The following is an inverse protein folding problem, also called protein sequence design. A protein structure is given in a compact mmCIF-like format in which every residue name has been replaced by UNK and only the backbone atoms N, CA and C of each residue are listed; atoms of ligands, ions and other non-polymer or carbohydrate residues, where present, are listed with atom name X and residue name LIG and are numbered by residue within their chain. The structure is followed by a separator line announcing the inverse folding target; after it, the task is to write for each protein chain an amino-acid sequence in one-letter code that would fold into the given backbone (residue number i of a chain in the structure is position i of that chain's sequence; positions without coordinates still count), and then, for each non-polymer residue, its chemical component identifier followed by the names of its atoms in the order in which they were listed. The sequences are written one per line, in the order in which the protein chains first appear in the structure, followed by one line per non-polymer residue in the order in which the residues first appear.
data_IF_688524778107
#
_entry.id   IF_688524778107
#
_cell.length_a   1.000
_cell.length_b   1.000
_cell.length_c   1.000
_cell.angle_alpha   90.00
_cell.angle_beta   90.00
_cell.angle_gamma   90.00
#
_symmetry.space_group_name_H-M   'P 1'
#
loop_
_entity.id
_entity.type
_entity.pdbx_description
1 polymer ?
#
# COMPACT_ATOMS: atom_id res chain seq x y z
N UNK A 1 -20.39 -28.72 17.31
CA UNK A 1 -18.82 -27.94 17.55
C UNK A 1 -18.11 -29.04 16.64
N UNK A 2 -17.62 -28.94 15.61
CA UNK A 2 -16.87 -29.86 15.06
C UNK A 2 -15.38 -29.59 14.53
N UNK A 3 -14.40 -30.27 14.72
CA UNK A 3 -13.41 -29.80 15.19
C UNK A 3 -11.98 -28.64 13.98
N UNK A 4 -11.76 -27.84 14.57
CA UNK A 4 -11.10 -26.73 13.47
C UNK A 4 -9.27 -26.94 13.31
N UNK A 5 -9.21 -28.48 13.59
CA UNK A 5 -7.81 -28.85 13.23
C UNK A 5 -7.55 -28.90 11.50
N UNK A 6 -7.57 -28.56 10.25
CA UNK A 6 -7.86 -28.84 9.53
C UNK A 6 -6.17 -28.59 9.02
N UNK A 7 -5.23 -30.04 9.34
CA UNK A 7 -4.06 -30.37 9.20
C UNK A 7 -3.97 -30.06 7.79
N UNK A 8 -2.75 -28.76 7.46
CA UNK A 8 -2.12 -27.82 6.13
C UNK A 8 -2.08 -29.23 5.56
N UNK A 9 -2.32 -28.35 4.29
CA UNK A 9 -2.38 -29.44 3.33
C UNK A 9 -0.55 -29.45 2.87
N UNK A 10 0.21 -31.09 2.15
CA UNK A 10 1.68 -30.76 2.08
C UNK A 10 1.81 -29.83 0.56
N UNK A 11 3.09 -29.41 0.14
CA UNK A 11 3.51 -28.86 -1.18
C UNK A 11 3.20 -29.43 -1.80
N UNK A 12 2.79 -31.32 -2.42
CA UNK A 12 2.04 -32.02 -3.05
C UNK A 12 0.73 -31.99 -3.43
N UNK A 13 0.03 -31.48 -2.47
CA UNK A 13 -1.42 -31.81 -2.67
C UNK A 13 -1.67 -29.98 -3.09
N UNK A 14 -0.77 -29.34 -2.59
CA UNK A 14 -1.29 -27.87 -3.31
C UNK A 14 -0.90 -27.89 -4.86
N UNK A 15 0.00 -28.89 -4.90
CA UNK A 15 0.63 -28.86 -6.82
C UNK A 15 -0.54 -29.77 -7.77
N UNK A 16 -1.02 -30.39 -7.13
CA UNK A 16 -2.16 -31.30 -7.73
C UNK A 16 -3.41 -30.93 -7.27
N UNK A 17 -3.26 -29.97 -6.70
CA UNK A 17 -5.31 -29.25 -6.07
C UNK A 17 -5.52 -28.92 -7.64
N UNK A 18 -6.90 -29.27 -8.12
CA UNK A 18 -7.24 -28.85 -9.39
C UNK A 18 -7.91 -27.11 -8.84
N UNK A 19 -7.87 -26.18 -10.06
CA UNK A 19 -8.07 -24.98 -9.54
C UNK A 19 -9.57 -25.27 -9.45
N UNK A 20 -10.02 -25.09 -8.28
CA UNK A 20 -11.18 -24.74 -8.01
C UNK A 20 -12.17 -23.75 -8.67
N UNK A 21 -12.74 -24.09 -9.90
CA UNK A 21 -13.88 -23.04 -10.61
C UNK A 21 -14.21 -22.29 -10.07
N UNK A 22 -13.77 -20.66 -9.75
CA UNK A 22 -14.41 -19.81 -9.15
C UNK A 22 -15.65 -19.65 -8.96
N UNK A 23 -16.69 -20.06 -8.23
CA UNK A 23 -18.01 -20.22 -8.02
C UNK A 23 -18.26 -18.69 -8.56
N UNK A 24 -19.30 -18.94 -9.40
CA UNK A 24 -19.70 -17.45 -10.48
C UNK A 24 -19.98 -16.36 -9.20
N UNK A 25 -20.66 -16.84 -8.19
CA UNK A 25 -20.36 -16.04 -7.51
C UNK A 25 -19.25 -14.82 -6.02
N UNK A 26 -18.36 -15.20 -6.56
CA UNK A 26 -17.27 -14.49 -6.28
C UNK A 26 -17.11 -13.23 -6.38
N UNK A 27 -17.20 -12.36 -5.23
CA UNK A 27 -17.37 -11.17 -5.82
C UNK A 27 -15.76 -10.50 -6.37
N UNK A 28 -16.51 -10.22 -8.07
CA UNK A 28 -15.29 -9.51 -8.71
C UNK A 28 -14.60 -8.60 -7.73
N UNK A 29 -13.23 -7.99 -8.01
CA UNK A 29 -12.62 -6.82 -7.00
C UNK A 29 -13.46 -5.55 -7.81
N UNK A 30 -14.92 -5.00 -7.49
CA UNK A 30 -14.71 -4.24 -7.98
C UNK A 30 -14.66 -2.95 -6.93
N UNK A 31 -13.58 -2.68 -7.56
CA UNK A 31 -12.53 -1.35 -7.91
C UNK A 31 -14.09 0.50 -7.32
N UNK A 32 -13.08 1.26 -6.85
CA UNK A 32 -14.17 2.47 -6.34
C UNK A 32 -14.50 3.23 -7.94
N UNK A 33 -13.94 2.94 -9.02
CA UNK A 33 -13.99 3.44 -10.06
C UNK A 33 -13.85 2.27 -11.30
N UNK A 34 -14.09 1.78 -11.65
CA UNK A 34 -13.51 0.21 -12.79
C UNK A 34 -12.40 0.08 -13.26
N UNK A 35 -11.55 0.57 -12.00
CA UNK A 35 -10.59 0.69 -12.93
C UNK A 35 -9.40 -0.69 -12.29
N UNK A 36 -8.91 -0.88 -12.79
CA UNK A 36 -8.02 -2.39 -11.94
C UNK A 36 -7.05 -1.54 -10.78
N UNK A 37 -7.04 -1.35 -9.80
CA UNK A 37 -6.96 -0.79 -8.45
C UNK A 37 -5.12 -1.02 -8.51
N UNK A 38 -4.96 -2.39 -8.49
CA UNK A 38 -3.65 -3.00 -8.56
C UNK A 38 -2.59 -2.09 -9.29
N UNK A 39 -2.69 -2.37 -10.78
CA UNK A 39 -1.60 -1.80 -11.43
C UNK A 39 -1.32 -0.12 -11.45
N UNK A 40 -2.34 0.22 -11.04
CA UNK A 40 -2.78 2.04 -10.53
C UNK A 40 -1.95 2.05 -9.72
N UNK A 41 -2.01 1.35 -8.37
CA UNK A 41 -0.99 1.69 -7.62
C UNK A 41 -0.09 1.07 -7.55
N UNK A 42 0.28 0.07 -8.25
CA UNK A 42 2.34 0.06 -8.88
C UNK A 42 2.62 1.02 -9.23
N UNK A 43 1.93 1.62 -10.23
CA UNK A 43 2.48 2.56 -11.58
C UNK A 43 2.93 3.66 -10.35
N UNK A 44 1.94 4.11 -9.66
CA UNK A 44 2.39 5.59 -8.94
C UNK A 44 3.18 5.08 -7.50
N UNK A 45 3.22 4.22 -7.12
CA UNK A 45 4.54 3.77 -5.93
C UNK A 45 5.80 3.40 -6.90
N UNK A 46 5.92 3.23 -7.72
CA UNK A 46 6.98 3.15 -8.90
C UNK A 46 7.39 4.62 -8.97
N UNK A 47 6.69 5.03 -9.92
CA UNK A 47 7.27 6.77 -9.45
C UNK A 47 7.55 7.35 -8.33
N UNK A 48 6.76 7.06 -7.14
CA UNK A 48 7.64 7.85 -5.95
C UNK A 48 8.84 6.89 -5.80
N UNK A 49 8.68 5.91 -6.16
CA UNK A 49 10.01 5.66 -5.16
C UNK A 49 11.15 6.06 -6.34
N UNK A 50 10.92 6.14 -7.90
CA UNK A 50 12.11 6.94 -8.24
C UNK A 50 12.25 8.68 -8.13
N UNK A 51 11.34 9.35 -7.86
CA UNK A 51 11.22 10.44 -7.32
C UNK A 51 11.89 10.67 -6.02
N UNK A 52 11.37 9.69 -5.15
CA UNK A 52 12.53 9.61 -3.85
C UNK A 52 14.39 8.99 -4.19
N UNK A 53 14.51 8.72 -5.15
CA UNK A 53 15.61 8.05 -5.53
C UNK A 53 16.42 9.57 -6.06
N UNK A 54 15.78 10.21 -7.18
CA UNK A 54 16.02 11.92 -7.68
C UNK A 54 16.31 12.36 -6.04
N UNK A 55 15.45 12.82 -5.74
CA UNK A 55 15.48 13.83 -3.75
C UNK A 55 16.68 12.98 -3.41
N UNK A 56 16.82 11.72 -3.29
CA UNK A 56 17.87 11.09 -2.37
C UNK A 56 19.63 12.02 -3.37
N UNK A 57 19.43 11.68 -4.34
CA UNK A 57 20.37 12.11 -5.38
C UNK A 57 20.72 13.68 -5.11
N UNK A 58 19.88 14.57 -4.83
CA UNK A 58 20.30 15.74 -4.56
C UNK A 58 20.71 16.29 -3.09
N UNK A 59 20.25 15.32 -2.56
CA UNK A 59 20.56 15.66 -0.98
C UNK A 59 22.18 15.08 -0.84
N UNK A 60 22.67 14.60 -1.66
CA UNK A 60 24.07 14.07 -1.58
C UNK A 60 25.16 15.34 -1.06
N UNK A 61 24.56 16.38 -1.19
CA UNK A 61 25.26 17.85 -1.21
C UNK A 61 25.21 17.77 0.50
N UNK A 62 24.19 17.34 0.94
CA UNK A 62 23.95 17.39 2.02
C UNK A 62 24.61 16.70 3.47
N UNK A 63 25.31 15.44 2.97
CA UNK A 63 26.64 14.49 3.15
C UNK A 63 27.69 14.69 4.01
N UNK A 64 27.86 16.13 4.04
CA UNK A 64 28.74 16.62 4.52
C UNK A 64 29.20 17.50 5.73
N UNK A 65 27.47 17.45 5.75
CA UNK A 65 27.27 18.19 7.30
C UNK A 65 25.76 17.38 8.22
N UNK A 66 26.83 16.93 9.26
CA UNK A 66 26.50 15.96 9.96
C UNK A 66 24.41 16.17 10.60
N UNK A 67 24.45 17.88 10.41
CA UNK A 67 23.13 18.21 11.22
C UNK A 67 21.82 17.80 10.43
N UNK A 68 22.53 17.99 8.85
CA UNK A 68 21.31 18.06 7.72
C UNK A 68 21.29 16.09 7.40
N UNK A 69 21.75 15.48 7.94
CA UNK A 69 21.55 13.80 8.10
C UNK A 69 20.07 13.31 8.55
N UNK A 70 19.36 13.62 8.75
CA UNK A 70 18.06 13.65 9.54
C UNK A 70 17.05 13.75 7.95
N UNK A 71 17.49 14.66 7.34
CA UNK A 71 16.46 15.08 5.68
C UNK A 71 16.97 13.37 4.75
N UNK A 72 18.78 13.22 5.25
CA UNK A 72 18.60 12.45 4.72
C UNK A 72 17.95 10.60 4.95
N UNK A 73 18.21 10.59 6.24
CA UNK A 73 17.60 9.20 6.59
C UNK A 73 15.43 9.44 6.32
N UNK A 74 15.17 10.57 6.56
CA UNK A 74 13.90 10.57 6.35
C UNK A 74 13.83 10.82 4.29
N UNK A 75 14.31 10.98 3.53
CA UNK A 75 14.43 10.65 2.38
C UNK A 75 14.23 9.25 2.07
N UNK A 76 15.43 8.40 2.96
CA UNK A 76 15.48 6.83 2.74
C UNK A 76 14.51 6.40 3.33
N UNK A 77 13.71 6.67 4.72
CA UNK A 77 12.89 5.93 5.06
C UNK A 77 11.39 5.84 4.27
N UNK A 78 11.59 6.88 3.93
CA UNK A 78 10.02 7.62 2.74
C UNK A 78 10.56 6.03 1.46
N UNK A 79 11.53 6.14 0.65
CA UNK A 79 11.98 5.05 0.15
C UNK A 79 11.86 3.82 0.59
N UNK A 80 12.39 3.51 1.15
CA UNK A 80 11.99 2.51 2.17
C UNK A 80 10.55 1.77 1.93
N UNK A 81 9.65 2.50 2.58
CA UNK A 81 8.06 2.38 3.04
C UNK A 81 7.54 2.23 1.16
N UNK A 82 8.03 3.47 0.17
CA UNK A 82 7.51 3.12 -1.28
C UNK A 82 8.02 1.78 -1.60
N UNK A 83 9.13 1.12 -1.74
CA UNK A 83 9.50 -0.34 -1.97
C UNK A 83 8.66 -1.49 -1.13
N UNK A 84 8.34 -1.35 -0.18
CA UNK A 84 8.30 -2.10 0.48
C UNK A 84 6.48 -1.98 0.01
N UNK A 85 5.79 -0.84 0.34
CA UNK A 85 4.52 -0.74 -0.46
C UNK A 85 4.27 -1.43 -1.60
N UNK A 86 5.32 -1.26 -2.52
CA UNK A 86 5.37 -2.09 -3.77
C UNK A 86 5.01 -3.60 -3.84
N UNK A 87 6.47 -3.47 -2.83
CA UNK A 87 6.23 -5.10 -2.67
C UNK A 87 5.22 -5.78 -2.45
N UNK A 88 4.40 -5.39 -1.60
CA UNK A 88 3.34 -6.50 -0.54
C UNK A 88 2.17 -6.03 -1.77
N UNK A 89 1.73 -4.77 -2.40
CA UNK A 89 1.16 -5.00 -3.62
C UNK A 89 1.30 -6.04 -4.91
N UNK A 90 2.60 -6.27 -5.68
CA UNK A 90 2.81 -6.97 -6.05
C UNK A 90 3.17 -8.53 -5.69
N UNK A 91 3.24 -8.63 -4.54
CA UNK A 91 3.15 -10.15 -4.44
C UNK A 91 1.75 -10.37 -3.70
N UNK A 92 1.06 -9.63 -3.51
CA UNK A 92 -0.06 -9.65 -2.74
C UNK A 92 -0.45 -10.38 -1.52
N UNK A 93 0.84 -9.84 -0.82
CA UNK A 93 1.40 -10.70 0.82
C UNK A 93 -0.24 -10.15 1.33
N UNK A 94 -1.27 -10.36 2.25
CA UNK A 94 -1.77 -9.36 2.94
C UNK A 94 -1.68 -9.08 4.06
N UNK A 95 -0.54 -9.74 4.80
CA UNK A 95 0.17 -9.13 6.02
C UNK A 95 0.86 -7.95 5.92
N UNK A 96 1.79 -7.89 5.01
CA UNK A 96 2.54 -7.00 4.32
C UNK A 96 1.33 -5.59 4.07
N UNK A 97 0.47 -5.74 3.28
CA UNK A 97 -0.82 -5.41 2.67
C UNK A 97 -1.18 -4.71 3.83
N UNK A 98 -1.37 -5.06 4.52
CA UNK A 98 -2.34 -4.61 6.00
C UNK A 98 -0.96 -4.02 6.64
N UNK A 99 -0.04 -3.82 6.78
CA UNK A 99 0.77 -3.39 7.84
C UNK A 99 1.54 -2.18 7.08
N UNK A 100 1.35 -1.71 5.42
CA UNK A 100 1.42 -0.98 4.70
C UNK A 100 0.29 0.06 4.43
N UNK A 101 -0.74 -0.42 4.93
CA UNK A 101 -2.03 0.02 4.60
C UNK A 101 -2.38 1.14 6.40
N UNK A 102 -1.63 0.73 7.33
CA UNK A 102 -1.77 1.30 8.45
C UNK A 102 -0.76 2.61 8.60
N UNK A 103 0.51 2.08 8.16
CA UNK A 103 1.50 3.37 7.76
C UNK A 103 0.71 4.07 6.82
N UNK A 104 0.36 4.11 5.72
CA UNK A 104 -0.40 5.20 5.03
C UNK A 104 -0.88 5.60 5.61
N UNK A 105 -2.12 5.27 6.76
CA UNK A 105 -3.15 5.85 7.72
C UNK A 105 -2.41 6.82 8.56
N UNK A 106 -1.18 6.44 8.99
CA UNK A 106 -0.41 7.40 9.99
C UNK A 106 0.08 8.09 8.82
N UNK A 107 1.02 8.40 8.31
CA UNK A 107 1.27 9.13 7.18
C UNK A 107 0.20 10.07 6.57
N UNK A 108 -1.10 9.85 6.32
CA UNK A 108 -2.09 10.53 5.66
C UNK A 108 -2.64 11.44 7.08
N UNK A 109 -2.47 11.10 8.63
CA UNK A 109 -2.46 11.86 9.58
C UNK A 109 -1.02 12.85 9.80
N UNK A 110 -0.49 13.12 9.47
CA UNK A 110 0.99 13.71 9.25
C UNK A 110 0.59 14.51 8.21
N UNK A 111 -0.09 14.18 7.10
CA UNK A 111 -0.34 14.92 5.95
C UNK A 111 -1.37 16.33 6.15
N UNK A 112 -2.70 15.54 6.62
CA UNK A 112 -3.49 16.73 7.48
C UNK A 112 -2.95 17.50 8.42
N UNK A 113 -2.08 17.62 9.36
CA UNK A 113 -1.55 18.24 10.06
C UNK A 113 -0.36 19.19 8.97
N UNK A 114 0.42 18.71 8.58
CA UNK A 114 0.88 19.46 7.73
C UNK A 114 0.24 20.41 6.45
N UNK A 115 -0.66 19.76 5.92
CA UNK A 115 -2.04 20.66 4.85
C UNK A 115 -2.32 22.51 6.35
N UNK A 116 -2.90 21.69 7.32
CA UNK A 116 -3.10 23.23 8.24
C UNK A 116 -2.02 24.06 8.48
N UNK A 117 -1.38 23.53 8.27
CA UNK A 117 0.04 24.30 8.92
C UNK A 117 0.80 25.36 7.76
N UNK A 118 0.40 24.14 6.42
CA UNK A 118 0.93 25.25 5.30
C UNK A 118 -0.40 26.43 4.72
N UNK A 119 -1.66 25.69 5.06
CA UNK A 119 -2.87 26.65 5.12
C UNK A 119 -2.68 27.77 5.72
N UNK A 120 -1.81 27.99 6.55
CA UNK A 120 -1.64 29.29 7.72
C UNK A 120 -0.61 29.52 6.61
N UNK A 121 0.63 29.59 6.46
CA UNK A 121 2.10 29.66 6.06
C UNK A 121 2.12 30.27 4.39
N UNK A 122 1.04 29.69 3.77
CA UNK A 122 1.14 30.20 2.18
C UNK A 122 1.46 29.04 1.43
N UNK A 123 1.99 27.70 2.05
CA UNK A 123 1.87 26.66 0.66
C UNK A 123 0.43 25.54 0.48
N UNK A 124 -0.60 26.49 0.11
CA UNK A 124 -1.21 25.79 -0.14
C UNK A 124 -1.68 24.57 -1.29
N UNK A 125 -1.00 25.13 -2.60
CA UNK A 125 -1.46 24.34 -3.58
C UNK A 125 -0.31 22.85 -3.41
N UNK A 126 0.54 22.96 -3.02
CA UNK A 126 1.60 21.77 -2.89
C UNK A 126 1.00 20.83 -2.17
N UNK A 127 0.29 21.11 -0.87
CA UNK A 127 -0.09 20.67 0.65
C UNK A 127 -1.31 20.12 0.31
N UNK A 128 -2.47 20.67 -0.82
CA UNK A 128 -3.60 19.86 -1.12
C UNK A 128 -3.26 19.08 -2.31
N UNK A 129 -2.17 18.50 -3.02
CA UNK A 129 -1.87 17.87 -4.24
C UNK A 129 -1.42 16.84 -3.55
N UNK A 130 -0.21 17.34 -2.44
CA UNK A 130 0.01 15.68 -1.59
C UNK A 130 -1.03 15.29 -1.23
N UNK A 131 -1.97 15.41 0.04
CA UNK A 131 -2.52 15.34 0.91
C UNK A 131 -3.82 14.51 -0.36
N UNK A 132 -4.13 15.27 -1.36
CA UNK A 132 -5.11 14.57 -2.38
C UNK A 132 -4.46 12.97 -2.73
N UNK A 133 -3.51 13.35 -3.18
CA UNK A 133 -2.51 11.84 -3.40
C UNK A 133 -2.56 10.60 -2.63
N UNK A 134 -2.13 11.13 -0.86
CA UNK A 134 -2.55 10.41 -0.17
C UNK A 134 -4.00 10.11 0.24
N UNK A 135 -4.56 10.49 0.35
CA UNK A 135 -6.35 10.08 0.37
C UNK A 135 -6.66 9.03 -0.83
N UNK A 136 -6.14 9.23 -2.13
CA UNK A 136 -6.43 8.52 -2.95
C UNK A 136 -5.78 6.56 -2.83
N UNK A 137 -4.62 7.20 -2.09
CA UNK A 137 -3.68 6.05 -2.10
C UNK A 137 -4.00 5.61 -0.78
N UNK A 138 -4.89 6.10 0.44
CA UNK A 138 -5.27 5.19 1.22
C UNK A 138 -6.65 3.97 1.58
N UNK A 139 -7.31 5.01 0.47
CA UNK A 139 -8.70 4.67 0.23
C UNK A 139 -8.17 3.49 -0.53
N UNK A 140 -7.76 3.76 -1.69
CA UNK A 140 -7.09 2.50 -2.90
C UNK A 140 -6.79 1.35 -2.17
N UNK A 141 -5.80 1.30 -1.26
CA UNK A 141 -5.02 0.42 -0.29
C UNK A 141 -6.22 -0.37 0.82
N UNK A 142 -7.11 0.65 1.06
CA UNK A 142 -8.23 -0.02 2.33
C UNK A 142 -9.24 -0.80 1.07
N UNK A 143 -9.88 -0.06 -0.24
CA UNK A 143 -10.72 -1.03 -1.30
C UNK A 143 -10.00 -2.21 -1.18
N UNK A 144 -8.35 -2.11 -1.85
CA UNK A 144 -7.73 -3.59 -1.89
C UNK A 144 -8.10 -4.68 -0.51
N UNK A 145 -7.81 -4.72 -0.01
CA UNK A 145 -8.03 -5.13 1.71
C UNK A 145 -9.37 -5.55 2.25
N UNK A 146 -10.27 -5.19 1.75
CA UNK A 146 -11.57 -5.23 1.66
C UNK A 146 -12.24 -6.54 0.70
N UNK A 147 -11.34 -5.72 -0.54
CA UNK A 147 -11.45 -7.44 -1.18
C UNK A 147 -10.98 -8.72 -1.27
N UNK A 148 -9.78 -8.31 -0.79
CA UNK A 148 -9.13 -9.29 -0.49
C UNK A 148 -9.48 -10.39 1.02
N UNK A 149 -10.08 -9.77 1.70
CA UNK A 149 -11.48 -10.42 3.07
C UNK A 149 -12.16 -11.31 2.40
N UNK A 150 -13.20 -10.21 1.44
CA UNK A 150 -14.33 -10.76 0.75
C UNK A 150 -14.04 -11.80 0.20
N UNK A 151 -12.85 -12.10 -0.76
CA UNK A 151 -12.63 -13.45 -1.94
C UNK A 151 -12.15 -14.26 -0.56
N UNK A 152 -11.06 -14.28 0.57
CA UNK A 152 -11.21 -14.93 1.65
C UNK A 152 -12.43 -15.76 2.28
N UNK A 153 -13.49 -14.75 2.44
CA UNK A 153 -14.57 -15.44 2.81
C UNK A 153 -15.28 -16.03 1.86
N UNK A 154 -15.54 -16.09 0.65
CA UNK A 154 -15.55 -16.72 -0.58
C UNK A 154 -15.35 -17.95 -0.74
N UNK A 155 -13.53 -17.90 -0.67
CA UNK A 155 -12.78 -19.48 -0.43
C UNK A 155 -12.99 -19.96 0.33
N UNK A 156 -13.22 -19.30 1.55
CA UNK A 156 -14.03 -20.38 2.91
C UNK A 156 -15.54 -21.12 2.83
N UNK A 157 -16.10 -20.30 1.74
CA UNK A 157 -17.43 -20.45 1.89
C UNK A 157 -18.75 -20.39 2.57
N UNK A 158 -18.35 -18.93 3.30
CA UNK A 158 -18.58 -18.26 4.47
C UNK A 158 -19.86 -17.20 3.60
N UNK A 159 -19.91 -17.83 2.37
CA UNK A 159 -20.78 -16.51 1.26
C UNK A 159 -20.81 -17.41 0.03
#
# INVERSE_FOLDING_TARGET
MGNYMVKMPSMAEIKDAKPVTPHGNIPEPTTWFNLPLRPVLLVILAAYAILGIINLSTSLSLLFNPILWIYIIFDILGLCMDVFGFLAIFRLIPEWMTAYGWALLVFYAVDILQFIHWTILGGFFRSVITLAFQTFFTLAMLACLYALRAYALACRGII
#
